data_IF_960987274271
#
_entry.id   IF_960987274271
#
_cell.length_a   1.000
_cell.length_b   1.000
_cell.length_c   1.000
_cell.angle_alpha   90.00
_cell.angle_beta   90.00
_cell.angle_gamma   90.00
#
_symmetry.space_group_name_H-M   'P 1'
#
loop_
_entity.id
_entity.type
_entity.pdbx_description
1 polymer ?
#
# COMPACT_ATOMS: atom_id res chain seq x y z
N UNK A 1 4.70 8.45 -10.48
CA UNK A 1 3.02 8.41 -10.02
C UNK A 1 2.40 7.89 -11.21
N UNK A 2 1.28 7.20 -10.72
CA UNK A 2 0.15 6.83 -11.99
C UNK A 2 -0.92 7.41 -11.36
N UNK A 3 -1.43 8.18 -12.98
CA UNK A 3 -2.94 8.59 -12.66
C UNK A 3 -3.65 7.41 -13.22
N UNK A 4 -4.67 6.96 -12.05
CA UNK A 4 -5.72 5.93 -12.56
C UNK A 4 -6.92 6.03 -13.27
N UNK A 5 -7.26 7.18 -12.96
CA UNK A 5 -8.64 7.85 -13.31
C UNK A 5 -8.42 9.05 -14.09
N UNK A 6 -8.91 9.24 -15.32
CA UNK A 6 -9.11 10.18 -16.37
C UNK A 6 -9.55 10.19 -17.46
N UNK A 7 -9.97 11.05 -18.36
CA UNK A 7 -10.55 11.35 -19.47
C UNK A 7 -9.60 12.33 -20.47
N UNK A 8 -9.11 11.96 -20.79
CA UNK A 8 -7.63 12.77 -21.81
C UNK A 8 -8.40 12.71 -23.19
N UNK A 9 -9.40 11.58 -23.30
CA UNK A 9 -9.75 11.68 -24.70
C UNK A 9 -10.77 12.71 -24.95
N UNK A 10 -11.81 12.88 -24.12
CA UNK A 10 -12.55 14.24 -24.12
C UNK A 10 -12.07 15.57 -24.84
N UNK A 11 -13.39 16.07 -25.50
CA UNK A 11 -12.96 17.24 -26.53
C UNK A 11 -12.57 18.23 -25.84
N UNK A 12 -12.38 18.54 -24.33
CA UNK A 12 -12.32 19.73 -23.36
C UNK A 12 -10.49 19.79 -23.65
N UNK A 13 -9.88 18.72 -24.20
CA UNK A 13 -8.42 18.55 -24.32
C UNK A 13 -8.30 18.70 -25.71
N UNK A 14 -8.53 18.71 -26.40
CA UNK A 14 -8.51 18.15 -28.58
C UNK A 14 -7.73 19.61 -29.19
N UNK A 15 -7.65 20.61 -27.93
CA UNK A 15 -6.71 21.62 -28.34
C UNK A 15 -5.05 21.73 -28.13
N UNK A 16 -4.89 21.05 -26.96
CA UNK A 16 -3.34 20.99 -26.27
C UNK A 16 -2.72 19.97 -25.48
N UNK A 17 -4.10 18.48 -25.63
CA UNK A 17 -3.65 17.34 -25.29
C UNK A 17 -2.21 17.18 -24.93
N UNK A 18 -1.64 16.91 -25.67
CA UNK A 18 -0.08 16.78 -25.81
C UNK A 18 0.60 17.61 -25.16
N UNK A 19 0.10 18.44 -24.81
CA UNK A 19 1.32 19.44 -23.51
C UNK A 19 0.40 18.77 -22.21
N UNK A 20 -0.57 18.70 -22.12
CA UNK A 20 -1.16 17.98 -21.01
C UNK A 20 -0.63 17.33 -20.32
N UNK A 21 -0.22 15.99 -20.91
CA UNK A 21 0.51 14.79 -21.45
C UNK A 21 2.00 14.79 -20.90
N UNK A 22 2.56 16.10 -21.40
CA UNK A 22 4.20 16.72 -21.61
C UNK A 22 3.91 17.13 -19.85
N UNK A 23 3.30 18.08 -19.50
CA UNK A 23 2.85 18.10 -18.33
C UNK A 23 3.10 17.77 -17.04
N UNK A 24 2.01 16.35 -17.21
CA UNK A 24 2.02 15.75 -16.33
C UNK A 24 3.34 14.45 -16.01
N UNK A 25 3.92 14.03 -17.56
CA UNK A 25 5.05 13.54 -17.48
C UNK A 25 6.36 14.34 -16.75
N UNK A 26 6.22 15.70 -17.24
CA UNK A 26 7.32 16.74 -15.97
C UNK A 26 7.14 17.14 -14.61
N UNK A 27 6.01 16.54 -14.33
CA UNK A 27 5.92 16.15 -12.70
C UNK A 27 5.91 14.76 -12.38
N UNK A 28 6.49 14.25 -13.01
CA UNK A 28 6.85 12.68 -12.75
C UNK A 28 5.60 11.97 -12.75
N UNK A 29 4.30 12.00 -12.91
CA UNK A 29 3.24 11.16 -13.38
C UNK A 29 4.24 10.34 -14.76
N UNK A 30 3.83 9.08 -14.55
CA UNK A 30 4.57 8.50 -15.05
C UNK A 30 3.74 7.53 -16.33
N UNK A 31 2.55 7.35 -15.70
CA UNK A 31 1.36 6.90 -16.83
C UNK A 31 0.32 7.57 -16.29
N UNK A 32 -0.91 7.51 -17.21
CA UNK A 32 -2.21 7.79 -16.90
C UNK A 32 -3.09 6.38 -17.51
N UNK A 33 -4.35 6.49 -16.68
CA UNK A 33 -5.35 5.51 -17.37
C UNK A 33 -6.96 6.13 -17.86
N UNK A 34 -6.69 6.41 -19.04
CA UNK A 34 -7.72 7.20 -19.77
C UNK A 34 -8.66 6.15 -20.31
N UNK A 35 -10.00 6.99 -19.18
CA UNK A 35 -11.28 5.76 -19.31
C UNK A 35 -12.59 6.28 -19.70
N UNK A 36 -12.71 4.89 -20.73
CA UNK A 36 -14.08 5.22 -21.78
C UNK A 36 -14.97 4.76 -20.77
N UNK A 37 -16.35 5.47 -21.07
CA UNK A 37 -17.88 6.02 -20.62
C UNK A 37 -19.31 5.29 -21.73
N UNK A 38 -18.61 5.30 -22.77
CA UNK A 38 -19.51 4.98 -24.00
C UNK A 38 -18.79 4.22 -25.41
N UNK A 39 -19.46 3.80 -26.35
CA UNK A 39 -18.68 3.24 -27.65
C UNK A 39 -18.15 4.50 -28.17
N UNK A 40 -18.29 5.81 -27.94
CA UNK A 40 -17.61 6.70 -29.16
C UNK A 40 -16.34 6.90 -28.19
N UNK A 41 -16.44 7.15 -26.78
CA UNK A 41 -14.94 7.23 -26.37
C UNK A 41 -14.41 6.02 -26.19
N UNK A 42 -15.06 4.89 -25.96
CA UNK A 42 -14.21 3.69 -26.22
C UNK A 42 -12.89 3.95 -27.00
N UNK A 43 -13.39 4.33 -28.31
CA UNK A 43 -12.90 4.04 -29.77
C UNK A 43 -11.73 5.03 -29.54
N UNK A 44 -11.85 6.83 -28.54
CA UNK A 44 -11.16 7.86 -28.38
C UNK A 44 -9.99 7.24 -27.49
N UNK A 45 -10.12 6.36 -26.42
CA UNK A 45 -9.29 6.24 -25.23
C UNK A 45 -8.16 4.98 -26.12
N UNK A 46 -8.84 3.81 -26.76
CA UNK A 46 -7.56 3.08 -27.38
C UNK A 46 -7.00 3.62 -28.49
N UNK A 47 -7.70 4.92 -29.31
CA UNK A 47 -6.35 5.40 -29.86
C UNK A 47 -5.73 6.40 -29.31
N UNK A 48 -6.13 6.88 -28.28
CA UNK A 48 -5.01 7.46 -27.54
C UNK A 48 -4.03 6.56 -26.78
N UNK A 49 -4.39 5.23 -26.46
CA UNK A 49 -3.38 4.47 -25.61
C UNK A 49 -2.60 3.96 -26.89
N UNK A 50 -2.86 3.45 -27.90
CA UNK A 50 -2.33 3.26 -29.01
C UNK A 50 -1.01 4.51 -29.83
N UNK A 51 -1.52 5.53 -29.10
CA UNK A 51 -0.37 6.82 -29.80
C UNK A 51 0.31 6.75 -28.94
N UNK A 52 0.53 6.66 -27.38
CA UNK A 52 1.09 7.50 -26.07
C UNK A 52 1.79 5.83 -25.39
N UNK A 53 3.10 6.30 -25.24
CA UNK A 53 3.50 4.92 -24.26
C UNK A 53 2.99 4.84 -22.80
N UNK A 54 2.51 5.78 -22.12
CA UNK A 54 2.52 6.16 -21.11
C UNK A 54 1.15 6.11 -20.76
N UNK A 55 -0.02 5.96 -21.83
CA UNK A 55 -1.11 6.02 -21.64
C UNK A 55 -1.88 4.97 -21.56
N UNK A 56 -2.86 4.46 -21.25
CA UNK A 56 -3.22 2.73 -21.13
C UNK A 56 -4.74 2.73 -21.33
N UNK A 57 -5.63 2.24 -21.74
CA UNK A 57 -6.88 2.30 -21.68
C UNK A 57 -8.13 1.64 -20.93
N UNK A 58 -9.33 2.16 -20.48
CA UNK A 58 -10.24 1.49 -19.92
C UNK A 58 -11.05 1.46 -20.46
N UNK A 59 -11.84 0.30 -20.69
CA UNK A 59 -13.00 0.50 -21.53
C UNK A 59 -14.74 -0.67 -20.88
N UNK A 60 -15.23 0.31 -21.34
CA UNK A 60 -16.71 0.21 -20.34
C UNK A 60 -17.65 1.19 -20.93
N UNK A 61 -19.21 1.17 -20.04
CA UNK A 61 -20.24 1.63 -20.14
C UNK A 61 -20.47 2.19 -19.24
N UNK A 62 -20.17 3.74 -18.77
CA UNK A 62 -20.74 4.37 -17.34
C UNK A 62 -22.35 4.36 -17.59
N UNK A 63 -22.86 4.16 -15.89
CA UNK A 63 -23.96 3.96 -15.62
C UNK A 63 -24.90 5.10 -16.25
N UNK A 64 -24.80 6.60 -16.48
CA UNK A 64 -25.50 6.99 -17.02
C UNK A 64 -25.96 6.76 -18.42
N UNK A 65 -24.76 6.01 -19.24
CA UNK A 65 -25.36 5.87 -20.14
C UNK A 65 -25.48 3.97 -20.71
N UNK A 66 -25.98 3.83 -19.40
CA UNK A 66 -26.30 2.26 -19.50
C UNK A 66 -27.37 1.64 -20.49
N UNK A 67 -28.46 2.33 -20.57
CA UNK A 67 -29.26 2.40 -21.49
C UNK A 67 -28.65 1.85 -23.01
N UNK A 68 -27.61 2.13 -23.59
CA UNK A 68 -26.75 2.07 -24.56
C UNK A 68 -26.09 0.56 -24.98
N UNK A 69 -26.34 0.13 -23.92
CA UNK A 69 -25.33 -1.25 -23.56
C UNK A 69 -26.71 -2.28 -24.40
N UNK A 70 -25.79 -3.22 -25.37
CA UNK A 70 -26.58 -3.91 -26.20
C UNK A 70 -25.59 -5.37 -26.29
N UNK A 71 -25.95 -6.68 -26.63
CA UNK A 71 -24.97 -8.10 -26.33
C UNK A 71 -23.72 -7.47 -27.61
N UNK A 72 -23.83 -6.96 -28.41
CA UNK A 72 -22.81 -6.07 -29.16
C UNK A 72 -21.75 -5.19 -28.66
N UNK A 73 -22.05 -4.51 -27.67
CA UNK A 73 -20.74 -3.82 -27.15
C UNK A 73 -20.02 -4.73 -26.14
N UNK A 74 -20.49 -5.92 -25.99
CA UNK A 74 -20.25 -6.36 -24.69
C UNK A 74 -19.10 -7.33 -25.70
N UNK A 75 -19.25 -7.93 -26.92
CA UNK A 75 -18.06 -8.42 -27.93
C UNK A 75 -17.60 -7.17 -28.37
N UNK A 76 -17.52 -6.60 -28.67
CA UNK A 76 -16.94 -5.41 -28.74
C UNK A 76 -15.89 -4.91 -27.67
N UNK A 77 -16.47 -4.81 -26.35
CA UNK A 77 -15.54 -5.05 -24.97
C UNK A 77 -14.67 -6.06 -25.20
N UNK A 78 -14.93 -7.06 -25.12
CA UNK A 78 -13.79 -8.06 -25.05
C UNK A 78 -13.30 -8.03 -25.93
N UNK A 79 -13.25 -8.05 -27.55
CA UNK A 79 -12.81 -7.84 -28.48
C UNK A 79 -11.03 -6.70 -28.22
N UNK A 80 -11.62 -5.51 -27.78
CA UNK A 80 -11.01 -4.38 -27.51
C UNK A 80 -9.98 -4.76 -25.91
N UNK A 81 -10.59 -5.67 -25.15
CA UNK A 81 -9.57 -6.16 -23.74
C UNK A 81 -8.53 -7.06 -24.28
N UNK A 82 -8.62 -7.40 -25.53
CA UNK A 82 -7.10 -8.15 -25.94
C UNK A 82 -5.82 -7.38 -26.57
N UNK A 83 -6.31 -5.90 -26.16
CA UNK A 83 -4.96 -5.06 -26.85
C UNK A 83 -4.53 -5.51 -25.24
N UNK A 84 -3.05 -5.12 -25.15
CA UNK A 84 -1.98 -5.40 -24.10
C UNK A 84 -1.86 -3.78 -23.41
N UNK A 85 -2.41 -2.73 -24.04
CA UNK A 85 -2.79 -1.61 -23.64
C UNK A 85 -3.98 -1.32 -22.69
N UNK A 86 -5.24 -1.87 -23.27
CA UNK A 86 -6.89 -2.15 -22.61
C UNK A 86 -6.54 -2.91 -21.03
N UNK A 87 -6.09 -1.74 -20.06
CA UNK A 87 -5.88 -2.62 -18.45
C UNK A 87 -6.91 -2.83 -17.77
N UNK A 88 -8.08 -2.45 -17.85
CA UNK A 88 -9.54 -2.27 -16.90
C UNK A 88 -10.27 -2.68 -17.74
N UNK A 89 -11.55 -3.11 -17.15
CA UNK A 89 -13.23 -3.23 -17.49
C UNK A 89 -13.87 -2.04 -16.88
N UNK A 90 -14.38 -0.78 -17.09
CA UNK A 90 -14.56 0.56 -16.63
C UNK A 90 -15.02 1.72 -17.36
N UNK A 91 -15.37 2.58 -17.34
CA UNK A 91 -15.82 2.85 -16.06
C UNK A 91 -17.32 2.39 -15.77
N UNK A 92 -17.71 1.94 -14.86
CA UNK A 92 -19.18 0.65 -15.03
C UNK A 92 -19.61 1.05 -13.27
N UNK A 93 -20.49 0.85 -13.27
CA UNK A 93 -21.31 0.79 -11.74
C UNK A 93 -22.69 1.82 -12.05
N UNK A 94 -22.81 2.24 -10.50
CA UNK A 94 -24.34 2.91 -10.45
C UNK A 94 -23.70 4.70 -9.71
N UNK A 95 -24.70 5.26 -10.44
CA UNK A 95 -25.41 6.70 -10.26
C UNK A 95 -26.90 6.77 -10.01
N UNK A 96 -27.51 6.74 -8.95
CA UNK A 96 -28.62 7.47 -8.07
C UNK A 96 -28.57 8.60 -7.92
N UNK A 97 -27.63 9.34 -7.68
CA UNK A 97 -27.12 10.96 -7.88
C UNK A 97 -28.51 11.37 -8.80
N UNK A 98 -27.72 11.84 -9.60
CA UNK A 98 -28.40 11.89 -11.06
C UNK A 98 -29.27 11.25 -11.93
N UNK A 99 -29.35 9.78 -11.77
CA UNK A 99 -30.07 8.51 -11.85
C UNK A 99 -30.59 8.47 -13.62
N UNK A 100 -29.32 8.89 -14.86
CA UNK A 100 -29.63 9.33 -16.35
C UNK A 100 -30.07 7.94 -16.88
N UNK A 101 -30.19 6.58 -16.12
CA UNK A 101 -30.54 5.80 -16.63
C UNK A 101 -31.31 4.74 -15.53
N UNK A 102 -32.55 3.86 -15.85
CA UNK A 102 -33.20 3.40 -15.26
C UNK A 102 -32.25 2.42 -14.18
N UNK A 103 -32.63 2.53 -13.02
CA UNK A 103 -31.46 1.57 -11.78
C UNK A 103 -31.57 0.05 -12.21
N UNK A 104 -32.44 -0.68 -12.80
CA UNK A 104 -32.05 -2.04 -12.92
C UNK A 104 -31.94 -2.21 -13.78
N UNK A 105 -31.58 -1.06 -15.34
CA UNK A 105 -30.20 -1.22 -16.38
C UNK A 105 -28.94 -1.50 -15.82
N UNK A 106 -28.95 -0.63 -15.05
CA UNK A 106 -27.43 -0.07 -14.44
C UNK A 106 -27.11 -1.40 -13.94
N UNK A 107 -27.75 -1.31 -13.03
CA UNK A 107 -27.59 -2.75 -12.00
C UNK A 107 -27.17 -4.23 -13.04
N UNK A 108 -28.14 -4.17 -14.43
CA UNK A 108 -27.57 -5.24 -14.90
C UNK A 108 -26.24 -4.72 -16.09
N UNK A 109 -26.56 -3.93 -16.37
CA UNK A 109 -24.73 -3.77 -17.10
C UNK A 109 -24.12 -3.75 -16.09
N UNK A 110 -23.89 -3.22 -14.85
CA UNK A 110 -23.11 -3.36 -13.88
C UNK A 110 -22.36 -4.65 -13.64
N UNK A 111 -23.10 -5.63 -13.56
CA UNK A 111 -23.08 -7.13 -13.03
C UNK A 111 -22.62 -7.39 -13.98
N UNK A 112 -22.91 -7.44 -16.01
CA UNK A 112 -22.45 -8.11 -17.24
C UNK A 112 -20.84 -7.43 -17.06
N UNK A 113 -20.72 -6.28 -16.72
CA UNK A 113 -19.07 -5.81 -16.71
C UNK A 113 -18.57 -6.52 -15.38
N UNK A 114 -18.45 -6.55 -14.23
CA UNK A 114 -18.12 -7.56 -13.80
C UNK A 114 -17.90 -8.95 -14.00
N UNK A 115 -18.48 -10.18 -14.42
CA UNK A 115 -18.56 -10.57 -15.25
C UNK A 115 -17.21 -10.82 -16.20
N UNK A 116 -17.67 -10.00 -17.49
CA UNK A 116 -16.43 -10.04 -18.18
C UNK A 116 -15.42 -9.55 -17.49
N UNK A 117 -15.06 -8.55 -16.41
CA UNK A 117 -14.06 -8.51 -16.00
C UNK A 117 -13.24 -9.68 -15.10
N UNK A 118 -14.22 -10.49 -14.33
CA UNK A 118 -13.59 -11.83 -13.61
C UNK A 118 -12.83 -12.57 -15.10
N UNK A 119 -13.98 -12.83 -16.43
CA UNK A 119 -13.53 -13.74 -17.01
C UNK A 119 -12.48 -13.58 -17.88
N UNK A 120 -12.04 -11.95 -17.90
CA UNK A 120 -11.13 -11.69 -19.18
C UNK A 120 -9.56 -11.41 -17.84
N UNK A 121 -9.79 -11.59 -16.48
CA UNK A 121 -8.93 -11.46 -15.69
C UNK A 121 -8.96 -9.75 -15.63
N UNK A 122 -9.29 -9.35 -15.37
CA UNK A 122 -9.10 -7.76 -15.59
C UNK A 122 -9.55 -7.02 -14.45
N UNK A 123 -8.78 -6.23 -13.82
CA UNK A 123 -9.64 -5.39 -13.00
C UNK A 123 -10.72 -4.52 -12.98
N UNK A 124 -11.70 -4.01 -12.46
CA UNK A 124 -13.16 -3.30 -12.57
C UNK A 124 -12.79 -1.89 -11.95
N UNK A 125 -12.93 -0.67 -12.89
CA UNK A 125 -12.90 0.13 -12.86
C UNK A 125 -14.35 0.48 -11.93
N UNK A 126 -14.79 1.06 -10.83
CA UNK A 126 -15.96 1.15 -10.64
C UNK A 126 -16.58 2.26 -9.88
N UNK A 127 -17.19 3.22 -10.88
CA UNK A 127 -18.37 4.11 -10.06
C UNK A 127 -19.14 3.72 -9.16
N UNK A 128 -19.36 4.81 -8.26
CA UNK A 128 -20.31 4.65 -7.24
C UNK A 128 -21.02 5.97 -6.98
N UNK A 129 -22.52 6.17 -6.67
CA UNK A 129 -22.92 7.32 -6.27
C UNK A 129 -23.96 7.43 -5.68
N UNK A 130 -24.15 7.67 -4.30
CA UNK A 130 -25.67 7.12 -3.76
C UNK A 130 -26.39 5.78 -4.19
N UNK A 131 -25.63 4.79 -4.32
CA UNK A 131 -25.82 3.41 -4.32
C UNK A 131 -25.40 2.00 -3.44
N UNK A 132 -24.86 2.77 -2.31
CA UNK A 132 -23.47 2.03 -1.45
C UNK A 132 -24.18 0.18 -1.32
N UNK A 133 -25.29 0.01 -0.94
CA UNK A 133 -26.30 -1.31 -0.91
C UNK A 133 -25.88 -2.01 -2.12
N UNK A 134 -26.96 -1.38 -2.89
CA UNK A 134 -26.89 -2.00 -4.46
C UNK A 134 -24.62 -2.84 -4.93
N UNK A 135 -24.58 -1.77 -4.89
CA UNK A 135 -23.09 -1.54 -5.04
C UNK A 135 -22.51 -2.96 -4.21
N UNK A 136 -22.40 -3.00 -3.47
CA UNK A 136 -21.64 -3.94 -2.05
C UNK A 136 -22.27 -5.41 -3.22
N UNK A 137 -23.90 -5.55 -3.14
CA UNK A 137 -24.33 -6.69 -3.14
C UNK A 137 -23.93 -6.97 -4.32
N UNK A 138 -24.04 -6.31 -5.55
CA UNK A 138 -23.59 -6.78 -6.75
C UNK A 138 -22.18 -6.85 -7.09
N UNK A 139 -21.07 -6.49 -6.44
CA UNK A 139 -19.59 -6.78 -6.27
C UNK A 139 -19.57 -8.28 -5.67
N UNK A 140 -19.71 -8.38 -4.80
CA UNK A 140 -20.21 -9.87 -3.54
C UNK A 140 -20.47 -10.76 -4.41
N UNK A 141 -21.72 -10.52 -5.45
CA UNK A 141 -22.06 -11.73 -5.92
C UNK A 141 -21.73 -12.00 -7.00
N UNK A 142 -20.59 -10.86 -7.82
CA UNK A 142 -20.06 -11.07 -9.12
C UNK A 142 -18.66 -11.98 -8.95
N UNK A 143 -18.35 -11.92 -7.35
CA UNK A 143 -16.76 -13.13 -6.88
C UNK A 143 -15.52 -12.34 -7.55
N UNK A 144 -15.61 -10.94 -8.11
CA UNK A 144 -14.37 -10.07 -8.62
C UNK A 144 -13.26 -10.12 -6.92
N UNK A 145 -12.04 -10.18 -7.82
CA UNK A 145 -11.18 -10.25 -6.58
C UNK A 145 -10.26 -9.15 -6.73
N UNK A 146 -10.25 -8.03 -8.17
CA UNK A 146 -9.32 -7.12 -8.73
C UNK A 146 -10.58 -6.09 -9.28
N UNK A 147 -10.10 -5.05 -8.65
CA UNK A 147 -11.17 -3.45 -9.05
C UNK A 147 -10.48 -2.33 -8.26
N UNK A 148 -11.29 -1.53 -8.42
CA UNK A 148 -11.17 -0.33 -7.48
C UNK A 148 -12.25 1.02 -7.45
N UNK A 149 -12.61 0.99 -6.40
CA UNK A 149 -13.83 2.48 -6.31
C UNK A 149 -12.85 3.15 -6.83
N UNK A 150 -13.46 4.08 -7.68
CA UNK A 150 -12.81 5.33 -8.11
C UNK A 150 -13.35 6.27 -7.31
N UNK A 151 -12.92 7.62 -7.31
CA UNK A 151 -13.33 8.38 -6.98
C UNK A 151 -14.24 8.44 -5.91
N UNK A 152 -13.71 7.91 -4.57
CA UNK A 152 -14.13 7.04 -3.37
C UNK A 152 -14.90 8.19 -2.68
N UNK A 153 -16.33 8.14 -2.72
CA UNK A 153 -17.19 8.79 -1.39
C UNK A 153 -17.82 8.04 -0.34
N UNK A 154 -17.45 7.30 -0.42
CA UNK A 154 -18.46 6.03 0.91
C UNK A 154 -17.87 6.51 2.04
N UNK A 155 -18.70 5.38 2.68
CA UNK A 155 -17.73 5.52 4.15
C UNK A 155 -16.50 4.35 4.48
N UNK A 156 -16.62 4.65 6.05
CA UNK A 156 -15.45 3.49 5.97
C UNK A 156 -16.14 2.14 6.21
N UNK A 157 -16.96 1.70 6.48
CA UNK A 157 -17.57 0.56 5.87
C UNK A 157 -17.94 0.01 4.72
N UNK A 158 -18.06 0.85 3.71
CA UNK A 158 -18.24 0.66 2.25
C UNK A 158 -16.68 0.12 1.76
N UNK A 159 -15.67 0.91 2.17
CA UNK A 159 -14.32 0.97 1.87
C UNK A 159 -13.64 -0.44 2.66
N UNK A 160 -14.42 -0.73 3.50
CA UNK A 160 -13.98 -1.99 4.41
C UNK A 160 -14.26 -3.22 3.92
N UNK A 161 -15.04 -3.43 3.39
CA UNK A 161 -16.05 -4.30 2.82
C UNK A 161 -15.38 -4.66 1.27
N UNK A 162 -15.26 -3.20 0.16
CA UNK A 162 -14.77 -3.43 -1.02
C UNK A 162 -13.12 -3.89 -0.78
N UNK A 163 -12.42 -3.51 0.01
CA UNK A 163 -11.41 -3.81 -0.08
C UNK A 163 -11.23 -5.40 0.68
N UNK A 164 -11.60 -6.12 0.97
CA UNK A 164 -12.77 -7.53 1.62
C UNK A 164 -12.28 -8.50 0.28
N UNK A 165 -13.44 -7.58 -0.68
CA UNK A 165 -13.24 -7.99 -1.93
C UNK A 165 -12.36 -8.06 -3.05
N UNK A 166 -11.06 -7.48 -2.41
CA UNK A 166 -9.74 -7.46 -3.28
C UNK A 166 -9.75 -5.77 -4.71
N UNK A 167 -10.77 -4.77 -3.61
CA UNK A 167 -10.85 -3.24 -4.45
C UNK A 167 -10.13 -2.84 -3.85
N UNK A 168 -9.26 -2.01 -4.42
CA UNK A 168 -8.50 -0.90 -3.83
C UNK A 168 -9.56 0.49 -3.74
N UNK A 169 -9.48 1.66 -3.06
CA UNK A 169 -9.93 2.62 -2.62
C UNK A 169 -8.86 4.03 -3.68
N UNK A 170 -9.26 4.27 -4.62
CA UNK A 170 -9.16 5.55 -4.85
C UNK A 170 -9.72 6.79 -4.74
N UNK A 171 -8.59 7.57 -4.37
CA UNK A 171 -9.02 9.50 -4.19
C UNK A 171 -8.66 10.23 -4.84
N UNK A 172 -9.44 11.37 -5.33
CA UNK A 172 -9.08 12.35 -6.35
C UNK A 172 -9.44 13.51 -5.63
N UNK A 173 -9.40 14.64 -6.27
CA UNK A 173 -9.16 15.87 -5.93
C UNK A 173 -9.75 16.44 -5.25
N UNK A 174 -11.10 16.33 -4.69
CA UNK A 174 -12.01 16.14 -3.53
C UNK A 174 -11.14 16.49 -2.46
N UNK A 175 -10.25 15.66 -1.89
CA UNK A 175 -9.60 15.32 -1.00
C UNK A 175 -9.47 16.29 -0.71
N UNK A 176 -8.36 16.97 -1.01
CA UNK A 176 -8.01 18.16 -0.93
C UNK A 176 -8.92 19.62 -0.36
N UNK A 177 -10.07 19.77 -0.28
CA UNK A 177 -11.35 20.25 -0.18
C UNK A 177 -11.12 20.43 1.38
N UNK A 178 -11.63 21.88 2.14
CA UNK A 178 -11.47 22.08 3.77
C UNK A 178 -12.95 21.09 3.80
N UNK A 179 -14.26 20.67 3.29
CA UNK A 179 -15.18 20.48 4.16
C UNK A 179 -15.37 18.58 3.95
N UNK A 180 -13.99 17.97 2.86
CA UNK A 180 -14.29 16.99 2.49
C UNK A 180 -13.92 15.93 4.29
N UNK A 181 -13.85 16.14 5.34
CA UNK A 181 -13.74 15.55 6.29
C UNK A 181 -13.54 14.05 6.56
N UNK A 182 -15.29 13.93 5.93
CA UNK A 182 -15.40 12.15 5.62
C UNK A 182 -14.48 11.76 4.67
N UNK A 183 -14.02 12.13 3.87
CA UNK A 183 -12.96 11.75 2.55
C UNK A 183 -11.33 11.41 3.72
N UNK A 184 -11.37 12.77 4.43
CA UNK A 184 -10.04 12.41 5.03
C UNK A 184 -9.66 12.09 6.08
N UNK A 185 -11.04 11.44 6.97
CA UNK A 185 -10.73 10.96 8.07
C UNK A 185 -10.66 9.18 7.33
N UNK A 186 -11.01 8.69 6.04
CA UNK A 186 -11.10 7.42 5.48
C UNK A 186 -9.71 7.33 4.60
N UNK A 187 -9.02 8.11 4.47
CA UNK A 187 -7.74 8.53 4.03
C UNK A 187 -6.79 7.91 5.13
N UNK A 188 -6.98 8.07 6.42
CA UNK A 188 -6.44 7.40 7.49
C UNK A 188 -6.49 6.29 7.87
N UNK A 189 -7.68 5.31 7.55
CA UNK A 189 -7.52 4.34 7.84
C UNK A 189 -7.31 3.11 6.48
N UNK A 190 -7.56 3.62 5.42
CA UNK A 190 -7.19 2.78 3.95
C UNK A 190 -5.55 2.59 4.30
N UNK A 191 -5.23 0.70 4.09
CA UNK A 191 -3.89 -0.11 4.07
C UNK A 191 -3.37 0.49 3.18
N UNK A 192 -2.26 0.80 3.64
CA UNK A 192 -1.09 0.79 1.86
C UNK A 192 -1.46 0.55 0.82
N UNK A 193 -1.29 -1.02 1.07
CA UNK A 193 -1.46 -1.62 -0.11
C UNK A 193 -2.85 -1.47 -0.95
N UNK A 194 -4.10 -0.93 -0.74
CA UNK A 194 -5.29 -0.68 -1.02
C UNK A 194 -5.40 0.65 -1.69
N UNK A 195 -4.56 1.78 -1.17
CA UNK A 195 -4.40 3.28 -1.48
C UNK A 195 -3.91 3.65 -3.31
N UNK A 196 -4.68 4.06 -3.73
CA UNK A 196 -4.88 4.70 -4.87
C UNK A 196 -5.04 6.52 -5.54
N UNK A 197 -4.44 6.70 -6.00
CA UNK A 197 -4.47 8.50 -6.17
C UNK A 197 -4.76 8.73 -7.87
N UNK A 198 -6.03 9.20 -7.95
CA UNK A 198 -6.26 9.89 -9.37
C UNK A 198 -6.73 11.07 -9.45
N UNK A 199 -7.28 11.99 -10.91
CA UNK A 199 -7.65 12.87 -11.08
C UNK A 199 -8.91 13.59 -11.26
N UNK A 200 -9.55 12.34 -12.06
CA UNK A 200 -10.78 12.63 -12.51
C UNK A 200 -10.84 13.33 -14.03
N UNK A 201 -9.51 13.99 -14.23
CA UNK A 201 -9.84 14.50 -14.87
C UNK A 201 -10.73 15.18 -16.16
N UNK A 202 -11.36 15.91 -16.84
CA UNK A 202 -11.29 17.32 -16.61
C UNK A 202 -11.79 17.76 -15.25
N UNK A 203 -12.34 16.53 -14.86
CA UNK A 203 -13.57 17.47 -13.59
C UNK A 203 -12.75 17.47 -12.12
N UNK A 204 -13.09 17.46 -11.05
CA UNK A 204 -12.72 17.93 -9.95
C UNK A 204 -11.28 18.37 -9.34
N UNK A 205 -11.36 19.20 -9.55
CA UNK A 205 -9.78 19.74 -9.68
C UNK A 205 -9.66 20.21 -8.32
N UNK A 206 -8.52 19.60 -7.79
CA UNK A 206 -8.02 19.80 -6.73
C UNK A 206 -6.98 21.63 -6.00
N UNK A 207 -7.11 21.73 -5.21
CA UNK A 207 -7.23 23.31 -4.10
C UNK A 207 -5.33 23.19 -4.71
N UNK A 208 -4.96 24.22 -5.30
CA UNK A 208 -5.63 25.68 -5.61
C UNK A 208 -6.37 25.62 -6.78
N UNK A 209 -6.63 24.62 -8.05
CA UNK A 209 -7.36 24.86 -8.90
C UNK A 209 -8.95 24.88 -8.78
N UNK A 210 -9.26 24.32 -8.05
CA UNK A 210 -10.80 24.19 -8.07
C UNK A 210 -11.50 25.64 -8.57
N UNK A 211 -12.56 24.66 -9.49
CA UNK A 211 -13.54 25.50 -10.25
C UNK A 211 -12.61 25.66 -12.10
N UNK A 212 -11.45 25.57 -11.93
CA UNK A 212 -10.81 25.15 -13.40
C UNK A 212 -10.84 23.85 -13.85
N UNK A 213 -10.36 23.66 -14.97
CA UNK A 213 -10.13 22.28 -16.02
C UNK A 213 -9.02 21.86 -15.02
N UNK A 214 -9.07 20.90 -15.29
CA UNK A 214 -8.05 19.30 -13.80
C UNK A 214 -7.60 18.69 -15.17
N UNK A 215 -6.00 18.35 -14.76
CA UNK A 215 -5.55 17.84 -15.60
C UNK A 215 -4.62 16.81 -14.91
N UNK A 216 -3.89 15.97 -15.47
CA UNK A 216 -3.40 14.43 -14.68
C UNK A 216 -2.33 14.87 -14.29
N UNK A 217 -1.69 15.96 -14.56
CA UNK A 217 -0.21 16.90 -13.87
C UNK A 217 -0.92 17.09 -12.28
N UNK A 218 -1.95 17.52 -11.98
CA UNK A 218 -2.20 17.84 -10.80
C UNK A 218 -2.72 16.75 -9.82
N UNK A 219 -2.37 15.10 -9.80
CA UNK A 219 -2.95 14.20 -8.87
C UNK A 219 -1.77 14.18 -7.75
N UNK A 220 -0.72 15.01 -8.44
CA UNK A 220 0.33 15.19 -7.26
C UNK A 220 0.31 16.17 -5.97
N UNK A 221 -1.03 16.67 -6.04
CA UNK A 221 -1.84 17.84 -5.21
C UNK A 221 -2.54 16.44 -4.44
N UNK A 222 -2.82 15.79 -4.87
CA UNK A 222 -4.04 15.02 -4.35
C UNK A 222 -3.25 14.03 -3.37
N UNK A 223 -2.08 13.37 -3.93
CA UNK A 223 -1.08 13.03 -3.45
C UNK A 223 -0.26 13.59 -1.90
N UNK A 224 0.28 15.01 -2.19
CA UNK A 224 0.41 15.56 -1.35
C UNK A 224 -0.41 16.18 0.14
N UNK A 225 -1.38 16.18 -0.63
CA UNK A 225 -2.83 16.19 0.57
C UNK A 225 -2.88 14.78 1.16
N UNK A 226 -2.85 13.41 0.97
CA UNK A 226 -2.45 12.37 1.58
C UNK A 226 -1.06 12.54 2.50
N UNK A 227 -0.52 12.68 1.65
CA UNK A 227 1.12 12.26 2.57
C UNK A 227 0.69 13.38 3.71
N UNK A 228 0.49 14.44 3.71
CA UNK A 228 0.65 15.08 4.95
C UNK A 228 -0.98 14.74 5.75
N UNK A 229 -2.07 14.54 5.31
CA UNK A 229 -3.04 13.89 6.35
C UNK A 229 -2.40 12.37 7.10
N UNK A 230 -1.24 11.80 6.73
CA UNK A 230 -0.75 10.52 6.64
C UNK A 230 0.24 10.97 7.96
N UNK A 231 0.77 11.83 7.86
CA UNK A 231 2.32 12.48 8.66
C UNK A 231 3.05 11.83 7.57
N UNK A 232 3.15 11.54 6.18
CA UNK A 232 4.53 10.94 5.81
C UNK A 232 4.62 12.03 4.35
N UNK A 233 5.79 11.32 3.72
CA UNK A 233 6.28 12.28 2.91
C UNK A 233 5.78 11.84 1.48
N UNK A 234 5.94 13.08 0.27
CA UNK A 234 5.49 12.77 -0.88
C UNK A 234 5.37 11.53 -1.36
N UNK A 235 6.75 11.44 -1.65
CA UNK A 235 7.58 9.70 -1.80
C UNK A 235 6.88 8.88 -1.74
N UNK A 236 6.53 8.53 -0.39
CA UNK A 236 6.10 7.43 0.07
C UNK A 236 5.23 7.27 -0.36
N UNK A 237 3.97 8.23 -0.40
CA UNK A 237 2.64 8.14 -1.06
C UNK A 237 2.64 7.54 -2.67
N UNK A 238 3.89 8.61 -3.54
CA UNK A 238 3.84 8.44 -4.76
C UNK A 238 4.32 6.76 -5.16
N UNK A 239 5.43 6.13 -4.49
CA UNK A 239 5.74 5.04 -4.15
C UNK A 239 4.94 3.81 -4.14
N UNK A 240 4.13 4.48 -3.18
CA UNK A 240 2.83 3.36 -2.45
C UNK A 240 2.18 2.90 -3.61
N UNK A 241 1.25 4.13 -3.71
CA UNK A 241 0.37 4.38 -5.04
C UNK A 241 0.51 3.98 -6.37
N UNK A 242 1.74 3.98 -6.37
CA UNK A 242 2.32 3.62 -8.31
C UNK A 242 2.72 1.83 -7.91
N UNK A 243 3.16 1.36 -6.91
CA UNK A 243 3.10 -0.17 -7.17
C UNK A 243 1.88 -0.89 -7.31
N UNK A 244 0.64 -0.05 -6.29
CA UNK A 244 -0.01 -0.35 -6.48
C UNK A 244 -1.22 -0.64 -7.40
N UNK A 245 -1.11 0.67 -8.06
CA UNK A 245 -1.51 0.77 -9.76
C UNK A 245 -1.15 0.20 -10.58
N UNK A 246 0.31 -0.54 -10.88
CA UNK A 246 1.10 -1.10 -11.27
C UNK A 246 0.85 -2.80 -11.51
N UNK A 247 0.52 -2.96 -9.93
CA UNK A 247 0.20 -4.50 -9.31
C UNK A 247 -1.56 -4.72 -10.01
N UNK A 248 -2.56 -3.49 -9.94
CA UNK A 248 -4.13 -4.14 -9.94
C UNK A 248 -4.14 -3.90 -11.60
N UNK A 249 -3.27 -2.94 -12.06
CA UNK A 249 -3.39 -3.08 -13.86
C UNK A 249 -2.59 -3.57 -14.65
N UNK A 250 -1.38 -4.35 -13.92
CA UNK A 250 -0.07 -4.68 -14.81
C UNK A 250 0.55 -4.41 -15.76
N UNK A 251 0.43 -3.16 -15.37
CA UNK A 251 1.59 -1.96 -16.25
C UNK A 251 2.84 -1.16 -15.68
N UNK A 252 3.76 -1.17 -16.40
CA UNK A 252 4.71 -0.88 -15.87
C UNK A 252 6.08 -2.13 -15.51
N UNK A 253 7.07 -1.63 -14.57
CA UNK A 253 7.88 -2.37 -14.16
C UNK A 253 7.35 -2.85 -12.83
N UNK A 254 6.89 -3.80 -12.12
CA UNK A 254 6.56 -4.41 -10.82
C UNK A 254 8.06 -4.90 -10.49
N UNK A 255 8.87 -4.56 -9.17
CA UNK A 255 9.88 -5.05 -8.32
C UNK A 255 9.76 -6.29 -8.40
N UNK A 256 10.41 -7.20 -8.95
CA UNK A 256 10.20 -8.74 -8.85
C UNK A 256 11.16 -9.44 -7.48
N UNK A 257 12.26 -8.69 -7.39
CA UNK A 257 13.76 -8.80 -6.13
C UNK A 257 13.13 -8.24 -5.25
N UNK A 258 13.18 -8.84 -4.46
CA UNK A 258 13.14 -8.25 -2.67
C UNK A 258 14.55 -7.16 -2.50
N UNK A 259 14.09 -6.35 -2.02
CA UNK A 259 15.49 -5.29 -1.69
C UNK A 259 15.55 -5.62 -0.12
N UNK A 260 17.23 -5.82 -0.32
CA UNK A 260 18.01 -5.69 1.15
C UNK A 260 18.03 -4.47 1.56
N UNK A 261 18.30 -3.69 1.15
CA UNK A 261 18.02 -1.90 1.79
C UNK A 261 17.24 -1.58 1.61
N UNK A 262 16.20 -0.74 2.44
CA UNK A 262 15.17 0.37 1.52
C UNK A 262 14.91 1.51 2.68
N UNK A 263 14.39 2.76 2.29
CA UNK A 263 13.77 4.01 2.58
C UNK A 263 12.76 3.78 3.08
N UNK A 264 12.69 4.21 4.23
CA UNK A 264 11.20 5.10 4.92
C UNK A 264 11.75 6.06 5.50
N UNK A 265 10.72 7.17 5.07
CA UNK A 265 11.57 8.44 5.76
C UNK A 265 12.29 8.71 5.83
N UNK A 266 13.23 9.28 7.08
CA UNK A 266 14.81 9.35 7.01
C UNK A 266 15.63 8.34 7.32
N UNK A 267 15.11 6.94 7.41
CA UNK A 267 15.74 6.04 7.72
C UNK A 267 16.10 4.79 7.05
N UNK A 268 17.09 4.29 6.82
CA UNK A 268 17.34 3.33 6.59
C UNK A 268 16.99 1.85 6.63
N UNK A 269 16.19 0.91 6.50
CA UNK A 269 15.88 -0.60 6.88
C UNK A 269 16.69 -1.68 5.97
N UNK A 270 17.58 -2.47 6.65
CA UNK A 270 18.47 -3.21 6.06
C UNK A 270 17.54 -5.34 6.46
N UNK A 271 16.80 -6.06 5.00
CA UNK A 271 16.36 -6.66 5.47
C UNK A 271 17.38 -8.02 5.13
N UNK A 272 17.23 -8.92 5.98
CA UNK A 272 18.72 -9.23 5.81
C UNK A 272 18.11 -11.23 6.36
N UNK A 273 17.01 -11.61 5.81
CA UNK A 273 16.37 -12.85 6.22
C UNK A 273 14.81 -13.10 6.15
N UNK A 274 14.19 -13.55 5.31
CA UNK A 274 13.14 -14.43 5.17
C UNK A 274 12.44 -14.98 6.51
N UNK A 275 13.54 -15.95 7.43
CA UNK A 275 13.16 -16.55 8.49
C UNK A 275 13.35 -15.98 9.97
N UNK A 276 12.67 -16.73 10.69
CA UNK A 276 11.77 -15.83 12.01
C UNK A 276 11.45 -17.49 12.86
N UNK A 277 11.83 -17.34 14.11
CA UNK A 277 11.64 -18.26 14.92
C UNK A 277 10.39 -17.84 15.58
N UNK A 278 9.49 -16.77 15.49
CA UNK A 278 7.88 -17.19 15.00
C UNK A 278 7.17 -17.29 14.44
N UNK A 279 6.14 -17.94 14.24
CA UNK A 279 4.93 -18.07 13.01
C UNK A 279 3.72 -17.11 13.29
N UNK A 280 3.73 -15.95 13.67
CA UNK A 280 2.70 -14.81 14.30
C UNK A 280 1.60 -14.61 13.69
N UNK A 281 0.45 -15.11 13.85
CA UNK A 281 -0.92 -14.76 13.08
C UNK A 281 -1.34 -13.77 12.42
N UNK A 282 -0.63 -12.47 12.73
CA UNK A 282 -0.64 -10.78 11.91
C UNK A 282 1.03 -10.52 11.36
N UNK A 283 1.54 -11.90 10.71
CA UNK A 283 2.85 -11.59 10.40
C UNK A 283 2.63 -11.33 8.88
N UNK A 284 3.14 -9.84 8.72
CA UNK A 284 2.84 -9.84 7.01
C UNK A 284 3.45 -10.63 6.36
N UNK A 285 4.59 -11.13 6.89
CA UNK A 285 5.81 -11.82 5.86
C UNK A 285 4.90 -13.33 5.32
N UNK A 286 3.24 -13.83 6.00
CA UNK A 286 3.20 -15.07 5.64
C UNK A 286 1.62 -14.84 4.21
N UNK A 287 1.65 -13.31 4.47
CA UNK A 287 0.71 -12.78 3.77
C UNK A 287 0.84 -11.90 2.00
N UNK A 288 1.88 -11.65 2.58
CA UNK A 288 2.49 -10.53 1.06
C UNK A 288 4.07 -10.41 0.89
N UNK A 289 4.13 -9.65 -0.20
CA UNK A 289 5.63 -9.69 -0.41
C UNK A 289 5.88 -7.96 -0.64
N UNK A 290 4.99 -7.15 -0.51
CA UNK A 290 5.04 -5.62 -0.28
C UNK A 290 5.27 -4.96 1.30
N UNK A 291 5.61 -4.19 1.45
CA UNK A 291 5.67 -3.58 2.62
C UNK A 291 6.05 -2.12 2.17
N UNK A 292 4.79 -1.09 2.67
CA UNK A 292 4.98 0.53 2.23
C UNK A 292 5.87 0.84 0.76
N UNK A 293 5.18 -0.35 0.10
CA UNK A 293 5.51 -0.12 -1.89
C UNK A 293 7.28 -0.73 -2.29
N UNK A 294 7.69 -1.58 -1.15
CA UNK A 294 8.92 -1.91 -1.20
C UNK A 294 8.38 -3.11 -1.05
N UNK A 295 9.36 -4.34 -2.08
CA UNK A 295 9.13 -5.78 -2.24
C UNK A 295 10.47 -6.07 -1.13
N UNK A 296 9.41 -7.17 -0.22
CA UNK A 296 11.08 -7.84 0.82
C UNK A 296 10.71 -9.09 0.52
N UNK A 297 10.60 -9.51 0.09
CA UNK A 297 10.58 -10.89 -0.34
C UNK A 297 12.17 -11.49 -0.80
N UNK A 298 13.17 -11.38 -0.14
CA UNK A 298 14.46 -11.70 -0.74
C UNK A 298 14.57 -12.97 -1.13
N UNK A 299 15.36 -13.35 -2.32
CA UNK A 299 15.98 -14.43 -3.60
C UNK A 299 16.19 -14.71 -2.32
N UNK A 300 17.42 -14.62 -1.73
CA UNK A 300 18.66 -15.12 -1.11
C UNK A 300 19.00 -14.43 0.28
N UNK A 301 19.67 -14.76 1.44
CA UNK A 301 20.60 -13.80 2.12
C UNK A 301 21.37 -13.32 1.69
N UNK A 302 21.33 -11.72 1.84
CA UNK A 302 22.70 -11.09 1.69
C UNK A 302 23.60 -11.76 2.26
N UNK A 303 25.07 -11.19 1.71
CA UNK A 303 26.12 -11.32 2.35
C UNK A 303 26.70 -9.86 3.14
N UNK A 304 27.54 -9.41 3.45
CA UNK A 304 28.23 -8.51 4.17
C UNK A 304 28.34 -7.14 3.20
N UNK A 305 29.27 -7.77 2.02
CA UNK A 305 29.32 -6.65 0.85
C UNK A 305 28.41 -6.67 0.26
N UNK A 306 27.25 -6.98 0.26
CA UNK A 306 25.86 -6.57 -0.12
C UNK A 306 24.93 -5.39 0.33
N UNK A 307 25.30 -5.74 1.97
CA UNK A 307 25.04 -5.12 2.44
C UNK A 307 25.29 -3.86 2.80
N UNK A 308 27.19 -3.64 2.63
CA UNK A 308 27.79 -2.33 2.98
C UNK A 308 27.34 -1.40 1.60
N UNK A 309 27.31 -2.22 0.58
CA UNK A 309 27.25 -1.47 -0.95
C UNK A 309 25.86 -0.82 -0.78
N UNK A 310 24.58 -1.92 -0.60
CA UNK A 310 23.71 -1.15 -0.33
C UNK A 310 22.99 -0.08 0.69
N UNK A 311 23.96 -0.11 1.55
CA UNK A 311 23.90 1.22 2.19
C UNK A 311 25.03 2.53 2.10
N UNK A 312 25.83 2.08 1.15
CA UNK A 312 26.52 3.80 0.91
C UNK A 312 27.28 4.30 1.62
N UNK A 313 26.10 5.26 2.20
CA UNK A 313 27.15 6.34 3.52
C UNK A 313 26.19 6.21 4.59
N UNK A 314 26.10 5.43 5.84
CA UNK A 314 25.58 5.75 7.04
C UNK A 314 25.08 7.01 7.33
N UNK A 315 25.73 7.97 7.12
CA UNK A 315 25.41 9.00 8.05
C UNK A 315 24.89 9.86 7.54
N UNK A 316 24.54 9.54 6.31
CA UNK A 316 23.47 9.87 5.32
C UNK A 316 21.63 9.58 5.66
N UNK A 317 21.67 8.79 7.31
CA UNK A 317 20.68 8.60 7.44
C UNK A 317 20.44 8.57 9.17
N UNK A 318 19.06 9.07 9.88
CA UNK A 318 18.95 9.10 10.98
C UNK A 318 19.56 7.67 11.25
N UNK A 319 19.08 6.88 11.00
CA UNK A 319 19.57 5.41 11.48
C UNK A 319 19.53 4.33 10.76
N UNK A 320 20.29 3.71 10.49
CA UNK A 320 20.14 2.07 9.76
C UNK A 320 19.58 1.15 10.91
N UNK A 321 18.65 0.45 10.55
CA UNK A 321 17.75 -0.39 11.19
C UNK A 321 17.78 -1.91 10.70
N UNK A 322 18.16 -2.93 11.57
CA UNK A 322 17.90 -4.10 10.90
C UNK A 322 16.30 -4.78 11.27
N UNK A 323 15.69 -4.64 10.11
CA UNK A 323 13.92 -4.85 9.89
C UNK A 323 13.84 -5.17 8.76
N UNK A 324 13.13 -6.30 8.60
CA UNK A 324 12.32 -7.06 7.46
C UNK A 324 11.12 -7.67 7.62
N UNK A 325 11.23 -9.01 7.03
CA UNK A 325 10.45 -10.20 7.19
C UNK A 325 10.66 -11.01 8.41
N UNK A 326 12.23 -11.15 8.44
CA UNK A 326 13.11 -12.42 9.46
C UNK A 326 13.03 -11.87 10.80
N UNK A 327 13.68 -12.50 11.87
CA UNK A 327 14.76 -12.02 12.82
C UNK A 327 15.93 -12.06 12.55
N UNK A 328 16.38 -11.10 12.67
CA UNK A 328 17.57 -10.38 12.39
C UNK A 328 18.87 -11.16 13.17
N UNK A 329 18.27 -11.58 14.69
CA UNK A 329 19.51 -11.89 15.48
C UNK A 329 19.61 -13.79 14.98
N UNK A 330 19.13 -14.23 13.96
CA UNK A 330 19.06 -15.49 13.22
C UNK A 330 20.67 -15.17 12.96
N UNK A 331 20.97 -13.78 12.64
CA UNK A 331 22.17 -13.81 11.87
C UNK A 331 23.25 -12.94 12.81
N UNK A 332 23.42 -13.34 13.87
CA UNK A 332 23.73 -12.17 14.81
C UNK A 332 25.65 -11.89 14.56
N UNK A 333 26.23 -12.73 13.69
CA UNK A 333 27.53 -12.60 13.27
C UNK A 333 27.65 -11.47 12.35
N UNK A 334 26.93 -11.48 11.39
CA UNK A 334 26.71 -10.83 10.06
C UNK A 334 26.25 -9.33 10.76
N UNK A 335 24.86 -9.14 11.71
CA UNK A 335 24.56 -7.93 12.27
C UNK A 335 25.84 -7.43 13.15
N UNK A 336 26.38 -8.00 13.42
CA UNK A 336 27.53 -7.35 14.79
C UNK A 336 28.66 -6.65 13.46
N UNK A 337 29.32 -7.47 12.33
CA UNK A 337 30.03 -6.63 11.16
C UNK A 337 29.70 -5.75 10.78
N UNK A 338 27.85 -5.88 10.50
CA UNK A 338 27.37 -4.52 9.50
C UNK A 338 27.46 -3.62 10.73
N UNK A 339 27.11 -4.04 11.84
CA UNK A 339 26.52 -3.18 12.84
C UNK A 339 28.06 -1.85 13.60
N UNK A 340 29.06 -3.03 13.55
CA UNK A 340 30.52 -2.00 13.64
C UNK A 340 30.73 -1.38 12.76
N UNK A 341 30.59 -1.76 11.49
CA UNK A 341 31.20 -1.11 9.71
C UNK A 341 29.91 0.44 9.68
N UNK A 342 28.47 0.19 10.51
CA UNK A 342 28.15 1.29 10.24
C UNK A 342 28.68 2.77 10.89
N UNK A 343 29.10 1.80 12.88
CA UNK A 343 29.55 2.97 13.58
C UNK A 343 30.54 3.49 13.36
N UNK A 344 31.97 2.71 12.56
CA UNK A 344 32.58 3.15 12.17
C UNK A 344 32.70 4.39 10.99
N UNK A 345 31.09 4.45 10.67
CA UNK A 345 31.46 5.69 9.71
C UNK A 345 30.18 6.63 10.16
N UNK A 346 30.54 6.49 11.08
CA UNK A 346 29.37 7.47 12.13
C UNK A 346 27.85 7.32 11.88
N UNK A 347 27.31 6.27 11.66
CA UNK A 347 26.10 5.91 11.60
C UNK A 347 25.34 5.52 12.97
N UNK A 348 24.42 5.16 13.29
CA UNK A 348 22.96 5.19 14.18
C UNK A 348 22.19 3.72 13.83
N UNK A 349 22.73 3.14 14.89
CA UNK A 349 22.14 1.38 14.60
C UNK A 349 20.77 0.94 15.29
N UNK A 350 19.83 0.60 14.55
CA UNK A 350 18.48 -0.08 15.47
C UNK A 350 18.60 -1.41 15.05
N UNK A 351 18.18 -2.09 16.14
CA UNK A 351 17.79 -3.62 15.87
C UNK A 351 15.93 -3.81 15.94
N UNK A 352 15.31 -3.97 14.99
CA UNK A 352 14.00 -4.94 15.59
C UNK A 352 14.13 -6.33 15.41
N UNK A 353 13.47 -6.84 17.01
CA UNK A 353 13.69 -8.42 16.95
C UNK A 353 12.71 -8.83 17.77
N UNK A 354 12.25 -10.25 17.91
CA UNK A 354 11.53 -10.49 18.50
C UNK A 354 11.82 -11.17 20.17
N UNK A 355 13.22 -10.69 20.31
CA UNK A 355 13.92 -10.94 21.67
C UNK A 355 14.22 -12.71 21.71
N UNK A 356 14.00 -13.08 20.72
CA UNK A 356 14.87 -14.50 20.54
C UNK A 356 15.96 -14.87 20.66
N UNK A 357 16.78 -13.54 20.58
CA UNK A 357 18.25 -13.56 20.64
C UNK A 357 18.83 -14.77 21.12
N UNK A 358 18.91 -14.74 22.77
CA UNK A 358 19.06 -15.45 23.66
C UNK A 358 19.31 -16.94 23.26
N UNK A 359 17.72 -17.08 22.98
CA UNK A 359 17.16 -18.45 23.07
C UNK A 359 17.86 -19.33 21.44
N UNK A 360 17.90 -18.10 20.96
CA UNK A 360 18.54 -18.78 19.39
C UNK A 360 20.19 -19.12 19.90
N UNK A 361 20.77 -18.54 20.38
CA UNK A 361 22.44 -18.78 20.25
C UNK A 361 22.89 -19.53 21.74
N UNK A 362 21.44 -19.73 22.54
CA UNK A 362 21.93 -20.42 23.82
C UNK A 362 23.01 -19.72 24.94
N UNK A 363 22.90 -18.37 24.88
CA UNK A 363 23.47 -17.74 25.60
C UNK A 363 23.42 -16.11 25.51
N UNK A 364 24.01 -15.41 26.29
CA UNK A 364 23.70 -13.80 26.96
C UNK A 364 24.30 -13.36 25.79
N UNK A 365 23.89 -13.02 24.07
CA UNK A 365 24.44 -12.31 23.33
C UNK A 365 24.50 -10.04 23.33
N UNK A 366 23.46 -10.04 24.14
CA UNK A 366 23.56 -8.27 24.46
C UNK A 366 25.33 -7.67 24.79
N UNK A 367 25.86 -8.39 25.44
CA UNK A 367 27.17 -7.85 25.81
C UNK A 367 28.17 -7.78 23.93
N UNK A 368 27.57 -8.52 23.85
CA UNK A 368 28.08 -8.89 22.12
C UNK A 368 27.70 -7.40 21.30
N UNK A 369 26.32 -6.90 21.30
CA UNK A 369 25.87 -5.58 21.19
C UNK A 369 26.04 -4.88 21.44
N UNK A 370 26.72 -4.38 22.69
CA UNK A 370 27.30 -3.17 23.31
C UNK A 370 28.03 -2.31 22.77
N UNK A 371 27.87 -1.05 22.32
CA UNK A 371 28.52 -0.47 22.03
C UNK A 371 28.77 0.19 20.14
N UNK A 372 27.81 -1.16 19.53
CA UNK A 372 27.18 -1.11 18.46
C UNK A 372 26.35 -1.05 18.22
N UNK A 373 25.40 -1.53 18.69
CA UNK A 373 23.98 -1.16 18.58
C UNK A 373 23.44 0.05 19.27
N UNK A 374 22.73 1.29 18.97
CA UNK A 374 22.17 2.16 19.93
C UNK A 374 21.29 1.95 20.29
N UNK A 375 19.91 1.19 20.08
CA UNK A 375 18.77 0.70 20.21
C UNK A 375 17.90 -0.19 19.86
N UNK A 376 17.26 -0.77 20.38
CA UNK A 376 16.23 -2.06 20.25
C UNK A 376 14.82 -2.36 20.49
N UNK A 377 14.07 -2.64 19.65
CA UNK A 377 12.86 -2.74 19.16
C UNK A 377 12.45 -3.77 19.42
N UNK A 378 11.92 -4.18 20.83
CA UNK A 378 11.72 -5.77 20.93
C UNK A 378 10.04 -6.09 21.15
N UNK A 379 10.19 -6.89 20.09
CA UNK A 379 7.96 -7.28 19.57
C UNK A 379 7.64 -7.96 21.09
N UNK A 380 7.46 -7.76 21.75
CA UNK A 380 6.46 -8.33 22.89
C UNK A 380 5.36 -8.63 22.71
N UNK A 381 4.38 -8.25 21.82
CA UNK A 381 3.18 -8.85 21.36
C UNK A 381 2.29 -9.72 22.21
N UNK A 382 2.38 -9.66 23.50
CA UNK A 382 1.28 -10.30 24.34
C UNK A 382 1.89 -9.76 25.84
N UNK A 383 0.83 -10.01 26.61
CA UNK A 383 0.72 -9.91 28.24
C UNK A 383 1.56 -10.89 29.00
N UNK A 384 1.01 -12.35 28.53
CA UNK A 384 1.15 -14.07 28.93
C UNK A 384 1.79 -14.66 28.39
N UNK A 385 2.21 -15.75 28.80
CA UNK A 385 2.92 -16.90 27.83
C UNK A 385 1.62 -17.25 27.27
N UNK A 386 0.36 -17.41 27.30
CA UNK A 386 -0.76 -18.42 27.00
C UNK A 386 -1.17 -17.27 25.78
N UNK A 387 -1.43 -16.09 26.23
CA UNK A 387 -1.94 -15.01 24.55
C UNK A 387 -0.20 -15.38 23.70
N UNK A 388 1.17 -15.19 24.21
CA UNK A 388 2.44 -15.48 23.23
C UNK A 388 2.19 -16.54 22.51
N UNK A 389 2.04 -17.63 22.77
CA UNK A 389 2.26 -18.92 22.26
C UNK A 389 1.21 -19.04 21.43
N UNK A 390 -0.22 -18.62 21.44
CA UNK A 390 -1.21 -18.80 20.22
C UNK A 390 -1.17 -17.89 19.36
N UNK A 391 -0.81 -16.59 19.68
CA UNK A 391 -0.24 -15.64 18.58
C UNK A 391 0.84 -15.71 17.75
N UNK A 392 2.26 -15.49 18.37
CA UNK A 392 3.56 -15.74 18.02
C UNK A 392 3.35 -17.28 17.48
N UNK A 393 3.34 -18.17 18.07
CA UNK A 393 3.54 -19.74 17.44
C UNK A 393 4.97 -19.62 17.47
N UNK A 394 5.49 -19.57 18.59
CA UNK A 394 7.35 -19.57 18.74
C UNK A 394 8.05 -21.12 19.03
N UNK A 395 8.86 -21.02 17.90
CA UNK A 395 9.86 -22.50 17.89
C UNK A 395 9.84 -22.76 19.19
N UNK A 396 10.35 -22.26 20.02
CA UNK A 396 11.21 -22.21 21.04
C UNK A 396 10.21 -23.01 22.23
N UNK A 397 10.24 -23.78 23.19
CA UNK A 397 9.64 -24.06 24.65
C UNK A 397 9.96 -22.78 25.84
N UNK A 398 8.79 -22.26 26.15
CA UNK A 398 9.01 -21.08 27.08
C UNK A 398 9.40 -20.25 26.50
N UNK A 399 8.95 -19.42 25.47
CA UNK A 399 9.56 -18.15 24.40
C UNK A 399 9.39 -16.99 24.72
N UNK A 400 8.28 -17.17 25.70
CA UNK A 400 7.76 -15.87 26.82
C UNK A 400 8.69 -15.85 28.02
N UNK A 401 9.08 -16.63 28.87
CA UNK A 401 9.96 -16.14 29.50
C UNK A 401 10.74 -16.51 28.99
N UNK A 402 11.89 -16.84 27.91
CA UNK A 402 13.09 -15.91 27.34
C UNK A 402 12.76 -14.65 27.21
N UNK A 403 11.95 -14.51 26.09
CA UNK A 403 11.80 -12.80 26.01
C UNK A 403 11.62 -11.87 27.07
N UNK A 404 11.05 -12.32 28.12
CA UNK A 404 11.06 -11.14 29.35
C UNK A 404 12.39 -11.39 29.73
N UNK A 405 13.18 -12.35 29.96
CA UNK A 405 14.55 -12.06 30.57
C UNK A 405 15.42 -11.65 29.73
N UNK A 406 15.09 -11.52 28.36
CA UNK A 406 15.74 -10.88 27.14
C UNK A 406 15.69 -9.15 27.82
N UNK A 407 14.44 -8.79 27.22
CA UNK A 407 14.31 -7.44 27.61
C UNK A 407 14.91 -7.15 29.01
N UNK A 408 15.12 -7.91 29.91
CA UNK A 408 15.27 -7.23 31.32
C UNK A 408 16.62 -7.63 31.73
N UNK A 409 17.41 -8.44 30.76
CA UNK A 409 19.32 -8.26 30.53
C UNK A 409 19.32 -6.63 29.51
N UNK A 410 18.72 -6.43 28.57
CA UNK A 410 18.94 -5.58 27.53
C UNK A 410 18.99 -4.05 27.76
N UNK A 411 18.32 -3.93 29.53
CA UNK A 411 18.53 -2.61 29.60
C UNK A 411 20.53 -2.50 30.47
N UNK A 412 20.90 -3.50 30.30
CA UNK A 412 22.20 -2.83 30.85
C UNK A 412 22.82 -2.98 29.77
N UNK A 413 23.40 -3.22 28.66
CA UNK A 413 24.11 -3.22 27.56
C UNK A 413 23.64 -2.11 26.35
N UNK A 414 22.54 -2.02 26.26
CA UNK A 414 21.91 -1.32 25.21
C UNK A 414 20.86 0.14 26.18
N UNK A 415 21.27 1.27 25.35
CA UNK A 415 20.99 2.57 25.80
C UNK A 415 19.55 2.93 25.71
N UNK A 416 18.96 2.16 24.48
CA UNK A 416 17.48 2.45 24.02
C UNK A 416 16.75 1.47 24.25
N UNK A 417 15.60 0.97 24.66
CA UNK A 417 14.89 -0.16 24.81
C UNK A 417 13.55 0.61 24.39
N UNK A 418 13.24 0.05 23.27
CA UNK A 418 11.43 -0.17 23.15
C UNK A 418 10.58 -1.49 22.96
N UNK A 419 10.04 -1.39 23.83
CA UNK A 419 8.90 -2.54 23.46
C UNK A 419 7.49 -2.48 22.55
N UNK A 420 7.20 -3.41 22.20
CA UNK A 420 6.10 -2.62 21.03
C UNK A 420 5.40 -4.47 21.25
N UNK A 421 4.21 -3.52 20.72
CA UNK A 421 3.11 -4.75 20.64
C UNK A 421 2.09 -4.50 19.69
N UNK A 422 1.28 -5.38 18.90
CA UNK A 422 0.50 -4.88 17.79
C UNK A 422 -1.03 -5.38 18.70
N UNK A 423 -1.80 -3.94 17.82
CA UNK A 423 -3.38 -3.95 19.11
C UNK A 423 -3.75 -5.60 18.52
N UNK A 424 -4.87 -6.29 18.90
CA UNK A 424 -5.21 -7.30 18.96
C UNK A 424 -6.42 -7.35 19.93
N UNK A 425 -7.35 -7.25 19.90
CA UNK A 425 -8.67 -7.95 20.29
C UNK A 425 -7.93 -8.28 21.80
N UNK A 426 -7.36 -9.64 21.40
CA UNK A 426 -6.51 -10.70 23.04
C UNK A 426 -5.58 -9.95 24.11
N UNK A 427 -5.09 -8.70 23.11
CA UNK A 427 -4.11 -8.42 23.89
C UNK A 427 -4.18 -7.62 24.96
N UNK A 428 -3.87 -7.46 25.93
CA UNK A 428 -4.14 -6.85 26.96
C UNK A 428 -2.70 -5.73 26.93
N UNK A 429 -3.04 -4.51 26.27
CA UNK A 429 -2.33 -3.38 26.39
C UNK A 429 -1.56 -2.59 27.81
N UNK A 430 -2.22 -2.66 28.83
CA UNK A 430 -2.21 -2.26 29.95
C UNK A 430 -1.40 -2.80 30.45
N UNK A 431 -1.38 -4.33 30.47
CA UNK A 431 -0.46 -5.13 31.52
C UNK A 431 0.94 -5.07 30.71
N UNK A 432 0.85 -4.96 28.95
CA UNK A 432 2.19 -4.56 28.30
C UNK A 432 2.62 -3.85 28.62
N UNK A 433 2.39 -2.18 28.63
CA UNK A 433 2.56 -0.93 29.36
C UNK A 433 3.65 -1.06 30.71
N UNK A 434 2.38 -2.46 31.70
CA UNK A 434 3.80 -2.08 32.85
C UNK A 434 4.79 -3.12 32.81
N UNK A 435 4.93 -3.69 31.89
CA UNK A 435 5.94 -5.34 31.70
C UNK A 435 7.03 -4.01 31.14
N UNK A 436 7.01 -2.72 30.29
CA UNK A 436 7.51 -2.33 29.80
C UNK A 436 8.04 -1.65 30.96
N UNK A 437 7.56 -1.17 31.46
CA UNK A 437 7.76 -0.07 32.57
C UNK A 437 8.61 -0.66 33.67
N UNK A 438 8.50 -1.75 33.89
CA UNK A 438 9.33 -2.56 35.07
C UNK A 438 10.42 -2.97 34.39
N UNK A 439 10.62 -3.22 33.17
CA UNK A 439 12.13 -3.04 32.29
C UNK A 439 12.85 -1.96 32.10
N UNK A 440 12.39 -0.69 32.57
CA UNK A 440 12.87 0.36 31.99
C UNK A 440 12.88 0.91 30.87
N UNK A 441 12.11 0.46 29.53
CA UNK A 441 11.83 0.38 28.58
C UNK A 441 10.74 1.31 28.04
N UNK A 442 11.01 2.09 27.05
CA UNK A 442 9.70 3.05 26.10
C UNK A 442 8.60 1.62 25.47
N UNK A 443 7.48 2.04 24.98
CA UNK A 443 6.53 1.40 24.78
C UNK A 443 5.18 2.18 23.27
N UNK A 444 5.67 0.79 22.66
CA UNK A 444 4.65 1.69 21.15
C UNK A 444 3.42 0.45 21.15
N UNK A 445 2.39 1.17 21.09
CA UNK A 445 1.59 0.14 20.30
C UNK A 445 1.24 0.07 18.91
N UNK A 446 1.61 -0.58 17.99
CA UNK A 446 1.73 -0.79 16.18
C UNK A 446 0.25 -1.31 15.88
N UNK A 447 -0.79 -0.69 15.32
CA UNK A 447 -1.98 -0.54 14.86
C UNK A 447 -1.59 -2.21 13.77
N UNK A 448 -2.72 -2.88 13.50
CA UNK A 448 -2.54 -4.07 12.95
C UNK A 448 -2.57 -3.44 11.14
N UNK A 449 -1.72 -4.29 10.10
CA UNK A 449 -1.12 -3.52 8.96
C UNK A 449 -0.54 -2.03 8.54
N UNK A 450 -0.10 -1.55 9.76
CA UNK A 450 0.58 -0.34 10.07
C UNK A 450 2.01 -0.32 10.30
N UNK A 451 3.20 -0.82 9.11
CA UNK A 451 4.43 -1.57 9.06
C UNK A 451 4.97 -0.12 9.13
N UNK A 452 5.83 -0.05 9.46
CA UNK A 452 7.13 1.14 9.45
C UNK A 452 6.83 2.10 11.11
#
# INVERSE_FOLDING_TARGET
MIDTHCHLEMEQYDSDRDEVIKRASGQNVEAMITVGTNIESNHRVLALAGEYENIYASVGIHPHDATSATEKIYDEITGWSRNRKTVAIGETGLDYHYDNSPREIQRNVFAKHLELAKNLDLPAIVHSRDAKEDTLSILRDSGISKGVLHCFSGDSEMAEKAMMMGLHISFAGPVTFKKAERSREIVKLIPDDYLLVETDAPYLAPVPYRGKRNEPSYVVLTAQTIADIRGVILDDIARITTINARRLFNIGDIPRKGEIAYKIRKSLYLNITNRCTNCCSFCVRTQKNFVKGHNLRLSHEPSYEELIDAIGNPADFREVVFCGYGEPLLRLELVKKVASWIKSKGGTVRINTNGHGNLIHKRNILPELAGIVDSLSISLNAHDKETYDKLCVPMYKDAFQGVLEFITEAGKYIPDIKLTVVETVSIDIEKCKKIAGKAGAGFRVRKLDTVG
#
